data_IF_901039573044
#
_entry.id   IF_901039573044
#
_cell.length_a   1.000
_cell.length_b   1.000
_cell.length_c   1.000
_cell.angle_alpha   90.00
_cell.angle_beta   90.00
_cell.angle_gamma   90.00
#
_symmetry.space_group_name_H-M   'P 1'
#
loop_
_entity.id
_entity.type
_entity.pdbx_description
1 polymer ?
#
# COMPACT_ATOMS: atom_id res chain seq x y z
N UNK A 1 7.59 -0.59 10.76
CA UNK A 1 7.98 -1.46 11.62
C UNK A 1 8.08 -0.63 12.70
N UNK A 2 7.33 -0.81 13.79
CA UNK A 2 8.17 -0.76 15.29
C UNK A 2 9.72 -0.25 15.57
N UNK A 3 10.13 -1.21 15.79
CA UNK A 3 11.95 -1.49 15.79
C UNK A 3 12.34 -0.34 14.63
N UNK A 4 12.35 0.01 14.05
CA UNK A 4 12.28 1.09 13.12
C UNK A 4 12.09 2.55 13.68
N UNK A 5 10.95 2.57 14.09
CA UNK A 5 10.60 3.48 14.87
C UNK A 5 11.16 3.84 15.98
N UNK A 6 12.05 3.36 17.00
CA UNK A 6 12.70 3.58 18.00
C UNK A 6 13.84 3.91 17.42
N UNK A 7 14.75 3.40 16.60
CA UNK A 7 15.74 4.07 16.51
C UNK A 7 15.91 4.96 15.35
N UNK A 8 14.74 5.42 14.77
CA UNK A 8 14.90 6.80 13.70
C UNK A 8 14.63 7.72 14.83
N UNK A 9 14.04 7.58 16.02
CA UNK A 9 13.20 8.94 17.23
C UNK A 9 14.67 9.07 17.89
N UNK A 10 15.23 7.93 18.06
CA UNK A 10 16.88 8.65 18.86
C UNK A 10 17.36 9.10 18.06
N UNK A 11 17.80 8.99 16.55
CA UNK A 11 18.78 9.76 15.62
C UNK A 11 18.14 11.12 15.70
N UNK A 12 16.92 11.32 15.87
CA UNK A 12 15.78 12.58 15.27
C UNK A 12 16.18 13.31 16.64
N UNK A 13 15.72 13.20 17.59
CA UNK A 13 15.59 13.46 18.77
C UNK A 13 14.25 14.23 19.37
N UNK A 14 14.47 15.25 20.18
CA UNK A 14 12.83 15.13 20.83
C UNK A 14 11.79 16.14 20.13
N UNK A 15 12.45 16.78 19.11
CA UNK A 15 11.92 17.81 17.76
C UNK A 15 11.00 16.95 17.08
N UNK A 16 10.82 15.75 16.85
CA UNK A 16 10.32 14.76 16.21
C UNK A 16 9.47 14.03 16.64
N UNK A 17 8.44 13.56 16.70
CA UNK A 17 7.29 12.72 16.46
C UNK A 17 7.24 11.31 15.52
N UNK A 18 7.58 10.07 15.50
CA UNK A 18 7.77 9.45 14.82
C UNK A 18 7.03 8.00 15.10
N UNK A 19 6.03 7.75 14.23
CA UNK A 19 4.93 6.65 14.62
C UNK A 19 5.52 6.06 13.21
N UNK A 20 4.44 4.20 13.30
CA UNK A 20 4.59 3.80 11.99
C UNK A 20 2.88 3.68 12.03
N UNK A 21 2.90 3.30 10.71
CA UNK A 21 1.57 3.11 9.93
C UNK A 21 1.74 1.51 10.03
N UNK A 22 2.22 0.66 10.55
CA UNK A 22 2.55 -0.70 10.50
C UNK A 22 1.64 -1.28 9.12
N UNK A 23 2.98 -0.42 8.08
CA UNK A 23 2.45 -1.45 6.61
C UNK A 23 1.12 -0.39 5.87
N UNK A 24 0.86 -1.28 4.74
CA UNK A 24 -0.62 -0.65 4.17
C UNK A 24 -1.45 -0.07 5.12
N UNK A 25 -2.06 1.01 4.69
CA UNK A 25 -3.50 1.60 5.65
C UNK A 25 -4.80 1.70 4.69
N UNK A 26 -4.28 1.40 3.87
CA UNK A 26 -6.06 1.65 2.70
C UNK A 26 -5.53 0.38 1.78
N UNK A 27 -6.59 -0.56 1.20
CA UNK A 27 -6.28 -1.19 0.54
C UNK A 27 -7.76 -1.42 -0.77
N UNK A 28 -7.60 -2.69 -1.57
CA UNK A 28 -8.48 -2.58 -2.25
C UNK A 28 -9.98 -3.24 -1.30
N UNK A 29 -10.78 -3.43 -1.46
CA UNK A 29 -12.12 -3.69 -0.96
C UNK A 29 -12.16 -5.49 -0.87
N UNK A 30 -12.11 -6.27 0.14
CA UNK A 30 -12.39 -7.40 0.42
C UNK A 30 -13.20 -8.41 -0.05
N UNK A 31 -14.90 -7.40 0.11
CA UNK A 31 -15.53 -8.43 -0.39
C UNK A 31 -16.53 -6.79 -1.06
N UNK A 32 -18.01 -7.20 -1.66
CA UNK A 32 -18.91 -6.68 -1.88
C UNK A 32 -19.63 -5.37 -0.89
N UNK A 33 -19.28 -5.93 0.26
CA UNK A 33 -19.68 -5.10 1.61
C UNK A 33 -18.97 -4.28 2.09
N UNK A 34 -17.49 -4.04 1.56
CA UNK A 34 -16.54 -3.26 2.28
C UNK A 34 -16.74 -2.32 0.76
N UNK A 35 -16.89 -2.15 -0.38
CA UNK A 35 -17.39 -1.49 -1.36
C UNK A 35 -17.94 0.01 -0.09
N UNK A 36 -17.56 1.14 -0.66
CA UNK A 36 -18.49 2.14 -0.01
C UNK A 36 -19.55 2.50 -1.04
N UNK A 37 -20.95 2.79 -0.38
CA UNK A 37 -22.22 3.04 -0.63
C UNK A 37 -22.30 4.17 -1.28
N UNK A 38 -21.74 4.86 -1.65
CA UNK A 38 -21.35 6.10 -3.11
C UNK A 38 -21.18 5.03 -4.24
N UNK A 39 -20.95 3.82 -4.32
CA UNK A 39 -20.64 3.11 -5.94
C UNK A 39 -21.91 2.19 -5.82
N UNK A 40 -22.38 1.89 -6.92
CA UNK A 40 -23.07 0.47 -7.52
C UNK A 40 -21.88 -0.74 -7.52
N UNK A 41 -22.23 -1.75 -6.26
CA UNK A 41 -20.81 -2.58 -6.70
C UNK A 41 -21.14 -3.54 -7.42
N UNK A 42 -22.62 -3.71 -7.64
CA UNK A 42 -22.99 -4.13 -9.11
C UNK A 42 -22.49 -4.03 -10.20
N UNK A 43 -21.78 -2.46 -10.51
CA UNK A 43 -20.69 -2.40 -11.27
C UNK A 43 -19.42 -2.22 -10.85
N UNK A 44 -19.03 -2.50 -10.25
CA UNK A 44 -17.47 -2.77 -10.05
C UNK A 44 -16.94 -3.67 -9.99
N UNK A 45 -16.18 -3.76 -10.83
CA UNK A 45 -15.20 -4.63 -11.89
C UNK A 45 -14.42 -5.60 -10.39
N UNK A 46 -14.27 -6.76 -10.50
CA UNK A 46 -13.82 -7.48 -10.05
C UNK A 46 -13.62 -7.41 -8.03
N UNK A 47 -14.64 -6.28 -7.96
CA UNK A 47 -15.11 -6.03 -6.46
C UNK A 47 -14.48 -4.60 -5.87
N UNK A 48 -13.50 -4.33 -7.02
CA UNK A 48 -12.78 -3.08 -6.25
C UNK A 48 -12.33 -1.78 -7.77
N UNK A 49 -12.32 -2.17 -9.07
CA UNK A 49 -12.22 -1.42 -9.97
C UNK A 49 -13.51 -0.70 -10.52
N UNK A 50 -13.14 0.51 -10.60
CA UNK A 50 -14.40 1.70 -11.59
C UNK A 50 -13.99 0.54 -13.10
N UNK A 51 -15.75 0.88 -13.84
CA UNK A 51 -15.79 0.55 -14.81
C UNK A 51 -15.39 2.12 -15.80
N UNK A 52 -14.28 1.51 -16.98
CA UNK A 52 -14.63 2.57 -18.25
C UNK A 52 -12.93 3.38 -17.76
N UNK A 53 -12.32 3.92 -16.55
CA UNK A 53 -10.73 4.21 -16.44
C UNK A 53 -9.75 3.19 -15.84
N UNK A 54 -10.65 2.41 -15.01
CA UNK A 54 -9.67 1.20 -14.47
C UNK A 54 -9.15 1.64 -12.99
N UNK A 55 -9.99 2.33 -12.50
CA UNK A 55 -9.43 2.94 -11.45
C UNK A 55 -9.56 2.10 -10.14
N UNK A 56 -8.80 2.22 -8.84
CA UNK A 56 -8.90 1.21 -7.84
C UNK A 56 -9.84 2.02 -6.52
N UNK A 57 -10.92 1.55 -6.37
CA UNK A 57 -11.48 1.86 -4.81
C UNK A 57 -10.81 1.64 -4.07
N UNK A 58 -10.26 2.37 -3.18
CA UNK A 58 -9.35 1.73 -1.80
C UNK A 58 -10.45 1.95 -0.49
N UNK A 59 -10.10 1.40 0.55
CA UNK A 59 -10.68 1.40 1.35
C UNK A 59 -9.68 1.52 2.81
N UNK A 60 -10.01 1.91 4.15
CA UNK A 60 -9.13 1.76 5.22
C UNK A 60 -9.97 0.49 5.83
N UNK A 61 -9.06 -0.43 5.77
CA UNK A 61 -10.09 -1.62 6.62
C UNK A 61 -10.11 -1.37 8.30
N UNK A 62 -11.23 -2.25 8.63
CA UNK A 62 -11.39 -2.19 10.10
C UNK A 62 -10.62 -1.76 10.85
N UNK A 63 -9.73 -2.66 10.64
CA UNK A 63 -8.31 -2.80 11.43
C UNK A 63 -7.32 -1.80 11.54
N UNK A 64 -7.36 -1.12 10.42
CA UNK A 64 -6.46 0.04 10.57
C UNK A 64 -7.18 1.30 10.94
N UNK A 65 -8.50 1.63 11.09
CA UNK A 65 -9.19 2.35 11.68
C UNK A 65 -8.26 3.52 12.56
N UNK A 66 -8.32 2.26 13.20
CA UNK A 66 -7.78 3.33 14.98
C UNK A 66 -6.69 4.14 14.58
N UNK A 67 -5.52 3.02 14.05
CA UNK A 67 -4.10 3.92 13.93
C UNK A 67 -4.16 4.83 12.59
N UNK A 68 -4.98 4.55 11.60
CA UNK A 68 -5.25 5.99 10.83
C UNK A 68 -5.57 7.26 11.61
N UNK A 69 -6.84 7.00 12.97
CA UNK A 69 -7.31 8.24 13.76
C UNK A 69 -5.72 8.64 14.26
N UNK A 70 -5.37 7.71 15.00
CA UNK A 70 -3.81 8.51 15.41
C UNK A 70 -3.17 9.36 15.01
N UNK A 71 -3.05 8.34 13.97
CA UNK A 71 -1.78 9.42 12.88
C UNK A 71 -2.59 10.67 11.91
N UNK A 72 -3.68 10.57 12.11
CA UNK A 72 -4.16 11.94 11.74
C UNK A 72 -4.09 13.20 12.56
N UNK A 73 -4.98 12.39 13.82
CA UNK A 73 -4.81 13.47 15.17
C UNK A 73 -3.58 13.80 15.16
N UNK A 74 -2.11 13.27 15.15
CA UNK A 74 -0.83 13.82 15.01
C UNK A 74 -0.45 14.75 13.54
N UNK A 75 -1.04 14.57 12.58
CA UNK A 75 -0.44 14.99 11.40
C UNK A 75 -1.27 16.29 11.11
N UNK A 76 -2.42 16.57 11.88
CA UNK A 76 -3.25 17.99 12.03
C UNK A 76 -2.67 19.34 12.58
N UNK A 77 -1.67 18.48 13.65
CA UNK A 77 -0.73 19.36 14.20
C UNK A 77 0.48 19.36 14.05
N UNK A 78 0.96 19.29 13.17
CA UNK A 78 2.29 18.88 13.10
C UNK A 78 2.40 20.03 11.69
N UNK A 79 3.50 21.14 11.82
CA UNK A 79 3.87 22.03 10.92
C UNK A 79 4.42 21.26 9.93
N UNK A 80 5.20 20.11 9.56
CA UNK A 80 5.25 19.79 8.15
C UNK A 80 5.03 17.86 8.72
N UNK A 81 4.78 17.43 7.76
CA UNK A 81 5.05 15.48 7.57
C UNK A 81 6.00 15.34 6.71
N UNK A 82 6.77 14.05 7.09
CA UNK A 82 8.04 13.15 6.09
C UNK A 82 7.19 12.39 6.48
N UNK A 83 7.01 11.38 5.27
CA UNK A 83 6.59 10.02 5.15
C UNK A 83 7.74 9.56 4.27
N UNK A 84 8.63 8.69 5.57
CA UNK A 84 9.74 7.62 6.05
C UNK A 84 9.28 6.07 5.16
N UNK A 85 9.12 5.53 4.16
CA UNK A 85 8.78 4.20 3.56
C UNK A 85 10.36 3.87 2.40
N UNK A 86 10.30 2.74 2.28
CA UNK A 86 11.38 2.31 1.62
C UNK A 86 11.47 2.85 -0.14
N UNK A 87 12.66 2.93 -0.48
CA UNK A 87 12.61 3.07 -1.79
C UNK A 87 12.20 2.35 -3.21
N UNK A 88 11.31 1.95 -2.73
CA UNK A 88 10.17 0.81 -3.85
C UNK A 88 9.03 1.13 -4.33
N UNK A 89 8.55 0.78 -4.97
CA UNK A 89 7.18 0.58 -5.81
C UNK A 89 5.90 0.55 -4.19
N UNK A 90 6.32 0.00 -3.38
CA UNK A 90 5.74 -0.69 -2.52
C UNK A 90 5.63 0.59 -1.43
N UNK A 91 6.57 0.95 -1.05
CA UNK A 91 6.99 1.90 -0.15
C UNK A 91 6.27 2.90 -0.70
N UNK A 92 6.56 3.29 -1.91
CA UNK A 92 6.20 4.59 -2.85
C UNK A 92 4.47 4.48 -1.97
N UNK A 93 3.66 3.74 -2.59
CA UNK A 93 2.16 3.42 -2.41
C UNK A 93 1.59 3.71 -0.77
N UNK A 94 2.52 3.22 -0.06
CA UNK A 94 2.40 3.56 1.80
C UNK A 94 2.04 4.71 1.92
N UNK A 95 3.50 5.64 1.17
CA UNK A 95 3.28 7.04 1.60
C UNK A 95 2.47 7.83 0.69
N UNK A 96 1.64 7.36 -0.51
CA UNK A 96 0.56 8.16 -1.33
C UNK A 96 -0.64 7.75 -0.63
N UNK A 97 -0.52 6.17 -0.43
CA UNK A 97 -1.72 6.05 0.60
C UNK A 97 -1.99 6.73 2.29
N UNK A 98 -0.87 7.11 2.87
CA UNK A 98 -1.17 7.76 4.48
C UNK A 98 -1.33 9.49 3.80
N UNK A 99 -0.47 9.86 3.19
CA UNK A 99 -0.86 11.38 2.10
C UNK A 99 -2.59 11.56 2.04
N UNK A 100 -2.86 10.15 1.12
CA UNK A 100 -4.57 10.26 0.75
C UNK A 100 -5.51 9.96 2.33
N UNK A 101 -4.81 9.03 3.00
CA UNK A 101 -5.69 8.57 4.15
C UNK A 101 -6.17 9.96 5.58
N UNK A 102 -5.00 10.31 5.60
CA UNK A 102 -4.33 11.43 6.46
C UNK A 102 -4.97 12.97 5.97
N UNK A 103 -5.11 12.79 4.76
CA UNK A 103 -5.50 14.16 4.06
C UNK A 103 -4.40 15.34 4.77
N UNK A 104 -3.32 14.91 4.43
CA UNK A 104 -2.45 16.03 4.49
C UNK A 104 -2.64 17.07 3.53
N UNK A 105 -2.39 18.18 4.16
CA UNK A 105 -2.60 19.74 3.41
C UNK A 105 -1.23 19.85 3.06
N UNK A 106 -1.00 20.30 1.63
CA UNK A 106 0.35 20.47 0.57
C UNK A 106 0.28 19.44 0.13
N UNK A 107 2.24 18.76 -0.04
CA UNK A 107 2.90 18.14 -0.58
C UNK A 107 4.04 17.32 0.87
N UNK A 108 3.79 16.61 1.21
CA UNK A 108 4.04 16.20 2.49
C UNK A 108 6.09 15.68 2.11
N UNK A 109 6.71 15.61 2.64
CA UNK A 109 8.30 15.70 2.66
C UNK A 109 8.70 14.39 2.23
N UNK A 110 8.71 13.70 1.56
CA UNK A 110 9.17 12.11 0.70
C UNK A 110 10.50 11.72 1.42
N UNK A 111 10.95 10.83 2.42
CA UNK A 111 12.41 10.56 2.88
C UNK A 111 12.22 8.97 2.26
N UNK A 112 13.21 9.06 2.06
CA UNK A 112 14.06 7.29 1.39
C UNK A 112 15.38 7.19 2.09
N UNK A 113 15.21 5.50 2.79
CA UNK A 113 16.61 5.19 3.09
C UNK A 113 16.79 3.91 3.26
N UNK A 114 17.98 2.80 2.86
CA UNK A 114 18.09 1.34 2.50
C UNK A 114 18.06 1.18 4.05
N UNK A 115 18.97 2.08 4.64
CA UNK A 115 19.54 1.53 6.16
C UNK A 115 18.96 2.78 7.15
N UNK A 116 19.44 2.31 8.62
CA UNK A 116 18.68 2.78 9.67
C UNK A 116 19.91 3.45 10.39
N UNK A 117 20.83 4.07 9.53
CA UNK A 117 21.84 4.95 9.91
C UNK A 117 21.87 6.01 10.38
N UNK A 118 22.30 6.76 11.00
CA UNK A 118 22.37 8.61 11.23
C UNK A 118 22.93 9.29 10.23
N UNK A 119 23.46 8.69 9.66
CA UNK A 119 24.15 9.70 8.49
C UNK A 119 23.27 9.67 7.43
N UNK A 120 22.46 7.98 6.91
CA UNK A 120 21.33 7.85 6.16
C UNK A 120 20.66 8.60 6.46
N UNK A 121 19.84 8.59 7.86
CA UNK A 121 18.48 9.76 8.17
C UNK A 121 18.83 11.18 8.09
N UNK A 122 19.64 11.13 8.72
CA UNK A 122 20.55 12.75 8.17
C UNK A 122 20.39 13.24 6.93
N UNK A 123 20.74 12.54 6.02
CA UNK A 123 21.41 13.06 4.76
C UNK A 123 19.69 13.17 4.25
N UNK A 124 19.10 11.56 4.48
CA UNK A 124 17.34 11.73 3.70
C UNK A 124 16.85 12.95 4.35
N UNK A 125 16.58 13.02 5.36
CA UNK A 125 15.86 14.57 6.39
C UNK A 125 16.39 16.09 5.49
N UNK A 126 17.83 16.01 5.25
CA UNK A 126 18.48 17.37 4.20
C UNK A 126 17.70 17.60 3.04
N UNK A 127 17.50 16.23 1.77
CA UNK A 127 17.32 15.97 0.94
C UNK A 127 15.85 15.68 0.73
N UNK A 128 14.90 15.79 1.48
CA UNK A 128 13.59 15.62 1.09
C UNK A 128 12.96 15.51 -0.66
N UNK A 129 12.65 14.36 -0.86
CA UNK A 129 12.11 14.21 -2.65
C UNK A 129 10.14 14.64 -2.18
N UNK A 130 9.75 14.17 -3.02
CA UNK A 130 8.35 14.12 -3.68
C UNK A 130 7.82 12.82 -3.57
N UNK A 131 6.69 12.72 -3.41
CA UNK A 131 6.00 11.33 -3.76
C UNK A 131 6.18 11.19 -5.31
N UNK A 132 6.59 10.50 -5.59
CA UNK A 132 6.58 9.70 -7.10
C UNK A 132 5.60 8.70 -7.22
N UNK A 133 4.55 9.93 -8.04
CA UNK A 133 3.36 8.94 -8.88
C UNK A 133 3.54 8.01 -9.73
N UNK A 134 4.15 8.02 -10.46
CA UNK A 134 4.71 7.15 -11.56
C UNK A 134 4.62 5.60 -10.95
N UNK A 135 6.14 5.81 -9.99
CA UNK A 135 5.91 4.64 -9.00
C UNK A 135 4.92 3.91 -8.47
N UNK A 136 3.95 4.95 -7.46
CA UNK A 136 2.65 4.62 -7.13
C UNK A 136 1.56 4.13 -8.51
N UNK A 137 1.33 4.52 -9.61
CA UNK A 137 0.55 4.18 -10.46
C UNK A 137 1.06 2.59 -10.96
N UNK A 138 2.30 2.19 -11.06
CA UNK A 138 3.28 1.02 -11.27
C UNK A 138 2.75 0.14 -10.31
N UNK A 139 2.91 0.52 -8.68
CA UNK A 139 2.10 -0.47 -7.99
C UNK A 139 0.53 -0.86 -8.05
N UNK A 140 -0.29 0.36 -8.47
CA UNK A 140 -1.81 0.34 -8.60
C UNK A 140 -1.81 -0.89 -10.17
N UNK A 141 -1.11 -0.52 -10.80
CA UNK A 141 -1.49 -1.43 -12.19
C UNK A 141 -1.11 -2.33 -12.18
N UNK A 142 -0.15 -3.28 -10.72
CA UNK A 142 -0.40 -4.65 -11.08
C UNK A 142 -1.12 -5.30 -9.86
N UNK A 143 -1.52 -4.33 -8.95
CA UNK A 143 -2.42 -4.50 -7.95
C UNK A 143 -3.61 -4.62 -8.77
N UNK A 144 -4.46 -4.18 -9.55
CA UNK A 144 -5.59 -4.24 -10.71
C UNK A 144 -5.19 -5.48 -11.33
N UNK A 145 -4.15 -5.85 -11.97
CA UNK A 145 -3.72 -7.02 -12.69
C UNK A 145 -3.76 -8.05 -11.74
N UNK A 146 -3.43 -8.03 -10.32
CA UNK A 146 -3.32 -9.18 -9.83
C UNK A 146 -4.62 -9.48 -9.63
N UNK A 147 -5.47 -8.25 -9.09
CA UNK A 147 -6.95 -8.96 -8.48
C UNK A 147 -7.95 -8.72 -9.86
N UNK A 148 -7.87 -8.71 -11.00
CA UNK A 148 -8.37 -9.18 -12.20
C UNK A 148 -8.36 -10.58 -12.39
N UNK A 149 -7.01 -10.93 -12.51
CA UNK A 149 -6.59 -12.51 -12.56
C UNK A 149 -7.28 -13.63 -11.73
N UNK A 150 -7.01 -13.23 -10.61
CA UNK A 150 -7.78 -13.82 -9.18
C UNK A 150 -9.34 -14.09 -9.35
N UNK A 151 -10.02 -12.70 -9.92
CA UNK A 151 -11.27 -13.42 -10.09
C UNK A 151 -12.14 -13.36 -11.26
N UNK A 152 -10.91 -13.08 -12.51
CA UNK A 152 -11.79 -14.14 -13.62
C UNK A 152 -10.84 -15.47 -13.95
N UNK A 153 -9.83 -15.64 -13.73
CA UNK A 153 -9.07 -17.23 -13.47
C UNK A 153 -9.30 -18.10 -12.10
N UNK A 154 -9.21 -17.93 -11.40
CA UNK A 154 -10.00 -18.67 -9.77
C UNK A 154 -10.90 -19.52 -10.02
N UNK A 155 -12.23 -18.40 -10.30
CA UNK A 155 -13.54 -19.74 -10.52
C UNK A 155 -13.21 -20.76 -11.19
N UNK A 156 -12.69 -20.48 -12.57
CA UNK A 156 -12.62 -21.20 -13.40
C UNK A 156 -11.50 -22.37 -13.59
N UNK A 157 -10.77 -22.38 -12.48
CA UNK A 157 -9.42 -23.26 -12.69
C UNK A 157 -10.44 -24.24 -11.30
N UNK A 158 -11.26 -23.08 -10.20
CA UNK A 158 -12.18 -24.52 -9.48
C UNK A 158 -12.95 -25.31 -10.18
N UNK A 159 -13.47 -24.98 -11.31
CA UNK A 159 -14.33 -25.86 -12.01
C UNK A 159 -13.60 -26.89 -12.91
N UNK A 160 -12.36 -26.95 -12.41
CA UNK A 160 -11.74 -28.23 -13.40
C UNK A 160 -11.04 -29.01 -12.07
N UNK A 161 -11.04 -28.43 -11.09
CA UNK A 161 -10.45 -29.30 -9.78
C UNK A 161 -10.61 -29.34 -8.76
N UNK A 162 -11.59 -28.66 -7.98
CA UNK A 162 -11.80 -28.87 -6.79
C UNK A 162 -12.35 -27.64 -5.99
N UNK A 163 -12.64 -27.56 -4.62
CA UNK A 163 -13.44 -26.60 -4.13
C UNK A 163 -12.08 -25.36 -3.58
N UNK A 164 -11.01 -25.81 -3.42
CA UNK A 164 -9.90 -24.72 -2.39
C UNK A 164 -8.71 -24.33 -3.64
N UNK A 165 -9.24 -24.48 -4.87
CA UNK A 165 -7.92 -24.03 -5.60
C UNK A 165 -7.57 -21.99 -6.23
N UNK A 166 -6.77 -21.83 -5.78
CA UNK A 166 -6.86 -20.45 -6.46
C UNK A 166 -5.73 -20.43 -7.66
N UNK A 167 -5.43 -19.55 -8.11
CA UNK A 167 -4.72 -18.86 -9.18
C UNK A 167 -4.13 -17.68 -8.87
N UNK A 168 -3.00 -17.29 -9.29
CA UNK A 168 -2.38 -15.16 -9.03
C UNK A 168 -1.28 -16.19 -10.25
N UNK A 169 -1.31 -14.54 -10.56
CA UNK A 169 -0.36 -14.32 -11.91
C UNK A 169 1.09 -14.45 -11.68
N UNK A 170 1.75 -14.83 -10.38
CA UNK A 170 3.30 -15.48 -9.82
C UNK A 170 3.09 -16.93 -9.62
N UNK A 171 2.17 -17.36 -9.22
CA UNK A 171 1.68 -18.61 -8.71
C UNK A 171 1.73 -19.73 -9.59
N UNK A 172 1.02 -19.61 -10.67
CA UNK A 172 1.18 -20.49 -11.87
C UNK A 172 3.01 -20.14 -13.00
N UNK A 173 3.25 -19.33 -13.38
CA UNK A 173 4.45 -19.66 -13.39
C UNK A 173 5.20 -20.22 -12.79
N UNK A 174 5.64 -19.62 -10.93
CA UNK A 174 6.36 -20.26 -10.34
C UNK A 174 6.34 -22.01 -10.18
N UNK A 175 5.03 -22.67 -10.24
CA UNK A 175 5.32 -23.85 -10.36
C UNK A 175 5.38 -24.76 -11.71
N UNK A 176 4.94 -24.15 -12.54
CA UNK A 176 5.55 -24.31 -13.96
C UNK A 176 6.71 -24.71 -14.40
N UNK A 177 7.99 -23.49 -13.13
CA UNK A 177 8.82 -23.76 -13.68
C UNK A 177 9.45 -24.67 -12.50
N UNK A 178 9.16 -24.93 -11.60
CA UNK A 178 9.32 -26.14 -10.68
C UNK A 178 8.97 -27.74 -11.47
N UNK A 179 7.53 -27.99 -12.04
CA UNK A 179 7.48 -28.82 -12.78
C UNK A 179 8.49 -29.16 -13.67
N UNK A 180 8.44 -27.94 -14.85
CA UNK A 180 9.61 -28.19 -16.11
C UNK A 180 11.52 -28.09 -15.53
N UNK A 181 11.51 -28.26 -14.16
CA UNK A 181 12.69 -29.38 -13.85
C UNK A 181 12.89 -30.48 -13.44
N UNK A 182 11.63 -30.52 -12.73
CA UNK A 182 11.36 -32.04 -12.36
C UNK A 182 11.79 -32.98 -13.15
N UNK A 183 10.67 -32.65 -14.29
CA UNK A 183 10.93 -33.16 -15.44
C UNK A 183 12.25 -33.66 -16.19
#
# INVERSE_FOLDING_TARGET
>A
SPTKVKTISKILGPDYIVKSSVGHIRDLPRNTKSIPSKFDSKKILWGAVKPGNFENIYVIPEDRKKIVSELKEIADTAPEVYLATDDDREGEAIAYHLKEALEIKGEPKRIKFNEITESAVTKAMNNPDTIDVGKFKSYEARRTLDRMIGYEISPKVRDLGGAFISTGRVQGPAIRLIVEREE
#
